data_IF_733566940653
#
_entry.id   IF_733566940653
#
_cell.length_a   1.000
_cell.length_b   1.000
_cell.length_c   1.000
_cell.angle_alpha   90.00
_cell.angle_beta   90.00
_cell.angle_gamma   90.00
#
_symmetry.space_group_name_H-M   'P 1'
#
loop_
_entity.id
_entity.type
_entity.pdbx_description
1 polymer ?
#
# COMPACT_ATOMS: atom_id res chain seq x y z
N UNK A 1 -29.04 0.53 -1.72
CA UNK A 1 -29.29 -0.98 -0.82
C UNK A 1 -28.25 -0.60 0.22
N UNK A 2 -29.17 -0.67 1.54
CA UNK A 2 -27.76 -0.17 2.45
C UNK A 2 -27.48 -1.35 3.01
N UNK A 3 -26.32 -2.15 2.81
CA UNK A 3 -25.66 -3.02 3.62
C UNK A 3 -25.87 -3.36 4.79
N UNK A 4 -26.50 -3.31 6.24
CA UNK A 4 -26.48 -2.55 7.12
C UNK A 4 -25.83 -3.85 7.92
N UNK A 5 -24.76 -4.13 8.55
CA UNK A 5 -23.99 -4.96 9.04
C UNK A 5 -23.48 -6.63 8.79
N UNK A 6 -23.77 -7.21 7.09
CA UNK A 6 -23.57 -8.27 6.62
C UNK A 6 -21.81 -8.27 6.48
N UNK A 7 -21.26 -9.24 7.01
CA UNK A 7 -19.85 -9.66 6.80
C UNK A 7 -19.32 -10.19 5.37
N UNK A 8 -18.54 -10.30 4.68
CA UNK A 8 -18.14 -10.55 3.34
C UNK A 8 -18.35 -11.92 3.30
N UNK A 9 -18.33 -12.69 4.16
CA UNK A 9 -18.99 -13.69 3.43
C UNK A 9 -20.36 -14.28 3.79
N UNK A 10 -21.37 -13.28 4.28
CA UNK A 10 -22.34 -13.52 4.25
C UNK A 10 -23.60 -12.32 2.98
N UNK A 11 -22.61 -12.33 2.46
CA UNK A 11 -23.31 -11.35 1.02
C UNK A 11 -23.60 -12.09 0.06
N UNK A 12 -24.67 -12.16 -0.64
CA UNK A 12 -24.96 -13.29 -1.83
C UNK A 12 -24.09 -12.58 -2.93
N UNK A 13 -23.80 -13.81 -4.11
CA UNK A 13 -23.78 -12.97 -5.19
C UNK A 13 -24.05 -12.00 -5.95
N UNK A 14 -25.76 -11.45 -5.86
CA UNK A 14 -26.47 -10.41 -5.96
C UNK A 14 -26.05 -9.38 -5.52
N UNK A 15 -26.07 -9.08 -3.99
CA UNK A 15 -24.94 -8.04 -3.27
C UNK A 15 -23.84 -7.55 -3.74
N UNK A 16 -22.89 -8.17 -3.93
CA UNK A 16 -22.02 -8.41 -4.22
C UNK A 16 -21.99 -7.67 -5.98
N UNK A 17 -22.38 -8.09 -6.92
CA UNK A 17 -22.48 -7.76 -8.25
C UNK A 17 -22.95 -6.42 -8.23
N UNK A 18 -24.09 -5.81 -7.55
CA UNK A 18 -24.73 -4.51 -7.36
C UNK A 18 -23.87 -3.59 -6.25
N UNK A 19 -22.55 -4.20 -5.69
CA UNK A 19 -22.05 -3.25 -4.93
C UNK A 19 -21.12 -2.38 -5.84
N UNK A 20 -21.31 -0.78 -5.58
CA UNK A 20 -19.83 -0.01 -6.03
C UNK A 20 -19.21 0.16 -5.21
N UNK A 21 -18.03 -0.17 -5.59
CA UNK A 21 -16.67 -0.15 -4.95
C UNK A 21 -16.01 1.45 -4.72
N UNK A 22 -16.79 2.22 -4.94
CA UNK A 22 -16.56 3.80 -4.71
C UNK A 22 -17.74 4.28 -3.56
N UNK A 23 -18.56 3.48 -3.49
CA UNK A 23 -19.63 3.81 -2.63
C UNK A 23 -19.05 3.62 -1.31
N UNK A 24 -20.06 4.60 -0.15
CA UNK A 24 -19.62 4.63 1.65
C UNK A 24 -20.14 3.10 2.08
N UNK A 25 -21.12 2.16 1.50
CA UNK A 25 -21.17 0.83 1.32
C UNK A 25 -20.38 0.11 1.64
N UNK A 26 -19.41 0.38 0.77
CA UNK A 26 -18.48 -0.49 0.52
C UNK A 26 -17.07 0.21 1.21
N UNK A 27 -16.53 0.91 1.35
CA UNK A 27 -15.88 1.63 2.53
C UNK A 27 -16.45 0.72 4.13
N UNK A 28 -17.37 1.08 4.44
CA UNK A 28 -18.26 0.46 5.62
C UNK A 28 -18.14 -1.04 5.56
N UNK A 29 -18.52 -2.06 4.62
CA UNK A 29 -17.65 -3.07 4.43
C UNK A 29 -16.35 -3.46 4.88
N UNK A 30 -15.28 -2.39 4.22
CA UNK A 30 -13.77 -2.45 4.21
C UNK A 30 -13.75 -2.34 6.14
N UNK A 31 -14.15 -1.27 6.97
CA UNK A 31 -14.19 -1.24 7.88
C UNK A 31 -14.63 -1.87 8.67
N UNK A 32 -16.22 -2.94 8.49
CA UNK A 32 -16.36 -4.03 9.22
C UNK A 32 -15.13 -4.89 9.15
N UNK A 33 -14.60 -5.31 7.91
CA UNK A 33 -14.07 -6.73 7.74
C UNK A 33 -12.82 -6.47 8.85
N UNK A 34 -12.14 -5.01 8.66
CA UNK A 34 -10.91 -4.57 9.31
C UNK A 34 -11.09 -4.82 11.00
N UNK A 35 -12.14 -4.14 11.70
CA UNK A 35 -12.82 -4.60 12.48
C UNK A 35 -12.89 -6.00 13.10
N UNK A 36 -13.13 -6.77 12.32
CA UNK A 36 -13.54 -8.49 12.60
C UNK A 36 -12.47 -9.10 12.37
N UNK A 37 -11.07 -8.62 11.94
CA UNK A 37 -10.00 -9.50 11.52
C UNK A 37 -8.82 -8.32 12.54
N UNK A 38 -9.36 -7.52 13.27
CA UNK A 38 -8.03 -7.53 14.41
C UNK A 38 -6.87 -6.39 13.55
N UNK A 39 -7.68 -5.55 12.78
CA UNK A 39 -6.80 -4.72 11.69
C UNK A 39 -7.18 -3.63 12.32
N UNK A 40 -6.50 -2.50 12.40
CA UNK A 40 -6.68 -1.27 12.89
C UNK A 40 -7.55 -0.11 11.58
N UNK A 41 -9.08 0.60 12.16
CA UNK A 41 -9.09 1.37 11.42
C UNK A 41 -8.20 2.74 10.60
N UNK A 42 -8.51 2.90 9.73
CA UNK A 42 -7.37 4.32 9.12
C UNK A 42 -7.06 4.87 10.05
N UNK A 43 -5.96 5.67 10.57
CA UNK A 43 -5.82 6.33 11.21
C UNK A 43 -5.60 7.54 10.75
N UNK A 44 -6.25 8.92 11.34
CA UNK A 44 -5.50 10.30 10.57
C UNK A 44 -4.06 10.57 9.80
N UNK A 45 -4.28 11.10 8.92
CA UNK A 45 -2.93 11.01 7.63
C UNK A 45 -2.03 12.10 8.82
N UNK A 46 -1.15 11.38 8.86
CA UNK A 46 -0.08 12.57 9.67
C UNK A 46 0.11 13.95 9.29
N UNK A 47 -0.08 14.31 8.00
CA UNK A 47 0.21 15.33 7.46
C UNK A 47 1.99 15.42 6.86
N UNK A 48 2.19 16.61 7.17
CA UNK A 48 3.55 16.95 6.18
C UNK A 48 4.70 16.95 7.22
N UNK A 49 5.97 16.54 7.35
CA UNK A 49 6.53 15.95 7.71
C UNK A 49 7.42 17.01 8.60
N UNK A 50 7.61 17.55 10.13
CA UNK A 50 7.62 18.82 10.50
C UNK A 50 9.10 19.29 10.07
N UNK A 51 9.01 20.96 9.78
CA UNK A 51 10.12 21.54 8.86
C UNK A 51 10.58 21.87 9.76
N UNK A 52 12.12 21.31 9.92
CA UNK A 52 13.40 21.27 11.29
C UNK A 52 14.43 22.57 10.63
N UNK A 53 13.97 23.84 11.65
CA UNK A 53 15.40 24.77 11.39
C UNK A 53 16.80 24.61 10.95
N UNK A 54 17.30 25.08 9.87
CA UNK A 54 18.72 24.76 9.52
C UNK A 54 19.51 26.06 10.16
N UNK A 55 20.40 25.92 11.05
CA UNK A 55 21.48 27.09 11.48
C UNK A 55 22.32 27.32 10.79
N UNK A 56 22.49 28.45 10.52
CA UNK A 56 23.79 28.91 9.95
C UNK A 56 25.05 29.11 11.24
N UNK A 57 26.40 28.80 10.99
CA UNK A 57 27.30 28.87 11.89
C UNK A 57 27.59 30.33 11.73
N UNK A 58 27.79 30.98 13.00
CA UNK A 58 27.72 32.41 13.58
C UNK A 58 29.28 32.92 13.54
N UNK A 59 30.13 32.19 14.01
CA UNK A 59 31.34 31.84 14.56
C UNK A 59 32.24 31.24 13.98
N UNK A 60 33.71 31.83 13.19
CA UNK A 60 35.03 31.07 12.89
C UNK A 60 36.13 31.42 14.46
N UNK A 61 36.73 29.84 14.01
CA UNK A 61 38.09 29.51 15.04
C UNK A 61 38.93 28.95 14.16
N UNK A 62 40.26 29.71 15.16
CA UNK A 62 41.27 29.14 14.67
C UNK A 62 41.89 28.16 15.33
N UNK A 63 41.95 26.52 14.85
CA UNK A 63 42.22 25.67 15.85
C UNK A 63 43.51 25.30 15.66
N UNK A 64 43.97 24.56 17.11
CA UNK A 64 45.99 24.07 16.42
C UNK A 64 45.55 22.64 17.41
N UNK A 65 45.85 20.95 17.01
CA UNK A 65 45.98 20.11 17.80
C UNK A 65 44.80 20.25 18.83
N UNK A 66 43.50 20.53 18.36
CA UNK A 66 41.75 20.60 18.79
C UNK A 66 42.00 21.31 20.07
N UNK A 67 43.08 22.44 19.82
CA UNK A 67 42.57 23.72 20.70
C UNK A 67 42.28 24.62 19.82
N UNK A 68 40.89 25.53 20.06
CA UNK A 68 40.22 26.39 19.29
C UNK A 68 40.71 28.32 19.67
N UNK A 69 41.00 28.99 18.80
CA UNK A 69 41.15 30.46 19.52
C UNK A 69 40.21 31.40 18.81
N UNK A 70 39.62 32.40 19.25
CA UNK A 70 38.82 33.44 18.52
C UNK A 70 39.77 34.26 17.66
N UNK A 71 41.21 34.52 18.25
CA UNK A 71 42.02 35.46 17.63
C UNK A 71 42.59 34.41 16.65
N UNK A 72 43.07 34.78 15.31
CA UNK A 72 43.83 33.94 14.83
C UNK A 72 45.66 34.70 15.41
N UNK A 73 45.92 35.64 15.59
CA UNK A 73 47.03 36.00 16.51
C UNK A 73 47.57 35.00 17.42
N UNK A 74 46.39 35.03 18.11
CA UNK A 74 46.55 34.13 19.25
C UNK A 74 47.14 32.35 18.97
N UNK A 75 46.86 32.06 17.87
CA UNK A 75 46.77 30.96 17.67
C UNK A 75 47.90 30.64 16.97
N UNK A 76 48.58 31.97 16.04
CA UNK A 76 50.12 31.76 15.93
C UNK A 76 51.18 31.92 16.85
N UNK A 77 50.96 32.88 17.59
CA UNK A 77 51.07 32.72 18.71
C UNK A 77 52.01 31.22 19.80
N UNK A 78 50.76 30.63 19.80
CA UNK A 78 50.66 29.38 20.18
C UNK A 78 51.64 28.56 19.19
N UNK A 79 51.23 28.69 17.74
CA UNK A 79 51.92 27.40 16.95
C UNK A 79 53.54 27.73 17.07
N UNK A 80 53.47 29.15 16.77
CA UNK A 80 55.06 29.76 17.27
C UNK A 80 56.24 28.74 18.49
N UNK A 81 55.07 28.70 19.64
CA UNK A 81 55.61 28.15 21.32
C UNK A 81 55.60 26.95 20.53
N UNK A 82 55.02 26.06 20.54
CA UNK A 82 55.12 24.26 20.02
C UNK A 82 56.02 24.12 19.11
N UNK A 83 55.89 25.15 17.81
CA UNK A 83 57.24 24.88 17.29
C UNK A 83 58.51 24.99 17.81
N UNK A 84 58.92 25.70 19.01
CA UNK A 84 59.98 26.61 19.36
C UNK A 84 60.36 25.04 20.82
N UNK A 85 59.07 24.61 20.96
CA UNK A 85 59.58 23.62 22.06
C UNK A 85 59.68 22.54 21.52
N UNK A 86 59.89 22.19 20.02
CA UNK A 86 59.94 20.88 19.02
C UNK A 86 58.76 19.97 19.49
N UNK A 87 58.09 20.20 18.70
CA UNK A 87 56.56 19.11 18.40
C UNK A 87 56.99 17.32 18.31
N UNK A 88 56.57 16.60 19.05
CA UNK A 88 56.85 15.28 19.48
C UNK A 88 55.15 14.27 19.57
N UNK A 89 55.69 13.48 19.13
CA UNK A 89 54.47 12.31 19.58
C UNK A 89 54.64 10.84 19.98
N UNK A 90 53.72 10.20 20.45
CA UNK A 90 53.28 8.89 20.93
C UNK A 90 53.60 7.79 20.08
N UNK A 91 54.69 6.88 20.50
CA UNK A 91 54.93 5.41 19.44
C UNK A 91 54.98 4.57 20.56
N UNK A 92 53.89 3.86 20.43
CA UNK A 92 53.87 2.43 20.85
C UNK A 92 55.11 1.70 20.21
N UNK A 93 55.86 0.75 21.57
CA UNK A 93 57.15 -0.08 21.25
C UNK A 93 57.32 -0.86 22.62
N UNK A 94 57.03 -2.16 22.14
CA UNK A 94 57.06 -3.33 23.47
C UNK A 94 55.82 -3.23 24.03
N UNK A 95 54.52 -2.64 24.28
CA UNK A 95 53.59 -2.28 25.24
C UNK A 95 54.03 -0.89 25.84
N UNK A 96 54.98 -0.66 25.64
CA UNK A 96 55.05 1.13 26.38
C UNK A 96 55.35 2.16 25.31
N UNK A 97 54.68 3.59 25.62
CA UNK A 97 54.99 4.68 25.01
C UNK A 97 55.84 5.82 24.81
N UNK A 98 56.50 5.17 23.89
CA UNK A 98 57.54 6.04 23.73
C UNK A 98 56.97 7.66 22.94
N UNK A 99 58.25 9.41 23.45
CA UNK A 99 58.10 9.85 22.88
C UNK A 99 59.08 10.06 21.79
N UNK A 100 59.24 10.64 20.51
CA UNK A 100 59.55 10.68 19.34
C UNK A 100 59.59 11.88 18.98
N UNK A 101 60.15 12.73 18.18
CA UNK A 101 60.31 14.31 18.12
C UNK A 101 59.43 13.89 16.62
N UNK A 102 59.18 15.34 16.11
CA UNK A 102 57.84 14.52 14.88
C UNK A 102 59.04 15.75 13.51
N UNK A 103 58.56 15.39 12.66
CA UNK A 103 59.69 15.81 11.47
C UNK A 103 58.48 16.37 10.69
N UNK A 104 58.58 18.02 10.32
CA UNK A 104 57.55 19.16 9.80
C UNK A 104 57.03 18.10 8.34
N UNK A 105 57.15 17.20 7.58
CA UNK A 105 56.45 16.69 6.83
C UNK A 105 55.05 15.24 7.32
N UNK A 106 55.52 15.43 9.00
CA UNK A 106 54.54 14.59 9.54
C UNK A 106 53.02 14.80 9.27
N UNK A 107 51.75 14.23 8.63
CA UNK A 107 50.29 14.15 8.55
C UNK A 107 49.65 15.19 10.29
N UNK A 108 50.46 14.88 11.36
CA UNK A 108 49.30 15.56 11.98
C UNK A 108 50.74 16.80 12.68
N UNK A 109 51.85 17.14 11.86
CA UNK A 109 52.27 18.91 12.33
C UNK A 109 51.48 19.68 12.48
N UNK A 110 51.59 20.46 13.41
CA UNK A 110 50.95 21.53 14.17
C UNK A 110 50.34 22.61 13.09
N UNK A 111 49.01 22.64 12.74
CA UNK A 111 49.06 24.01 11.22
C UNK A 111 47.41 24.39 12.79
N UNK A 112 47.33 25.72 12.00
CA UNK A 112 46.13 26.25 12.48
C UNK A 112 45.47 26.09 10.90
N UNK A 113 44.18 25.44 11.41
CA UNK A 113 42.93 25.07 10.72
C UNK A 113 42.02 25.75 11.30
N UNK A 114 41.33 26.58 10.14
CA UNK A 114 39.65 27.47 10.35
C UNK A 114 38.38 26.75 10.34
N UNK A 115 37.72 26.38 11.60
CA UNK A 115 36.74 25.60 11.29
C UNK A 115 35.60 27.01 11.94
N UNK A 116 33.95 26.54 11.24
CA UNK A 116 32.88 27.55 11.23
C UNK A 116 31.93 26.77 12.17
N UNK A 117 31.85 27.52 13.25
CA UNK A 117 30.89 26.81 14.58
C UNK A 117 30.09 27.73 15.46
N UNK A 118 29.03 27.46 15.82
CA UNK A 118 28.56 28.34 16.57
C UNK A 118 29.23 28.77 17.83
N UNK A 119 29.15 30.04 18.54
CA UNK A 119 28.98 31.04 19.31
C UNK A 119 28.02 30.48 20.57
N UNK A 120 28.25 30.28 22.04
CA UNK A 120 27.72 29.73 22.95
C UNK A 120 26.28 30.37 23.09
N UNK A 121 26.03 31.34 23.08
CA UNK A 121 24.78 31.85 22.67
C UNK A 121 23.97 31.29 21.85
N UNK A 122 24.57 31.44 20.46
CA UNK A 122 23.11 30.76 19.62
C UNK A 122 23.59 29.32 19.58
N UNK A 123 24.61 28.46 20.34
CA UNK A 123 24.32 27.11 20.50
C UNK A 123 23.41 26.46 21.59
N UNK A 124 23.32 27.19 22.31
CA UNK A 124 21.85 27.56 23.43
C UNK A 124 20.35 27.14 22.67
N UNK A 125 20.59 28.23 21.95
CA UNK A 125 19.49 28.56 21.33
C UNK A 125 18.99 27.02 20.21
N UNK A 126 19.89 26.90 19.85
CA UNK A 126 20.34 25.82 19.07
C UNK A 126 19.88 24.07 19.67
N UNK A 127 20.36 23.92 20.77
CA UNK A 127 20.12 22.94 21.35
C UNK A 127 18.67 22.93 22.22
N UNK A 128 17.64 23.94 22.52
CA UNK A 128 16.51 24.00 22.82
C UNK A 128 15.33 23.72 21.67
N UNK A 129 16.12 24.54 20.32
CA UNK A 129 15.25 23.78 19.05
C UNK A 129 15.25 22.63 18.56
N UNK A 130 16.57 22.26 18.73
CA UNK A 130 17.17 20.43 18.33
C UNK A 130 16.16 20.06 19.48
N UNK A 131 16.02 20.10 20.31
CA UNK A 131 14.73 18.78 21.50
C UNK A 131 13.73 19.29 20.74
N UNK A 132 13.14 20.19 20.82
CA UNK A 132 11.50 20.34 20.18
C UNK A 132 11.61 19.78 18.88
N UNK A 133 12.36 20.24 17.74
CA UNK A 133 12.28 19.60 16.11
C UNK A 133 12.91 18.12 16.49
N UNK A 134 13.05 17.27 17.33
CA UNK A 134 13.36 16.12 17.73
C UNK A 134 12.46 15.45 17.98
N UNK A 135 11.83 15.74 19.14
CA UNK A 135 10.39 15.44 19.87
C UNK A 135 9.19 15.17 18.81
N UNK A 136 8.99 16.48 18.13
CA UNK A 136 8.35 16.93 16.80
C UNK A 136 7.99 15.58 15.64
N UNK A 137 9.66 15.11 15.43
CA UNK A 137 10.02 14.41 14.14
C UNK A 137 9.63 13.11 14.71
N UNK A 138 10.07 12.60 15.86
CA UNK A 138 9.86 11.32 16.38
C UNK A 138 8.09 11.47 16.71
N UNK A 139 7.48 12.02 16.82
CA UNK A 139 6.06 11.90 17.21
C UNK A 139 5.22 12.17 15.76
N UNK A 140 5.61 12.50 15.06
CA UNK A 140 5.39 12.61 13.28
C UNK A 140 5.87 11.68 12.60
N UNK A 141 6.84 10.80 13.57
CA UNK A 141 7.00 9.27 12.54
C UNK A 141 6.65 8.25 13.36
N UNK A 142 6.19 8.51 14.76
CA UNK A 142 5.24 7.56 15.29
C UNK A 142 4.12 7.09 14.68
N UNK A 143 3.34 8.16 14.19
CA UNK A 143 1.81 8.34 13.51
C UNK A 143 2.08 8.33 12.28
N UNK A 144 3.15 8.46 11.66
CA UNK A 144 3.13 7.86 10.25
C UNK A 144 3.56 6.66 10.25
N UNK A 145 4.35 5.58 10.89
CA UNK A 145 4.12 4.36 10.63
C UNK A 145 3.25 3.78 11.34
N UNK A 146 2.69 4.17 12.20
CA UNK A 146 0.93 3.51 11.99
C UNK A 146 0.25 3.84 11.12
N UNK A 147 0.10 4.92 10.75
CA UNK A 147 -0.38 5.34 9.23
C UNK A 147 -0.05 4.16 8.39
N UNK A 148 1.13 3.94 8.14
CA UNK A 148 1.37 3.31 6.78
C UNK A 148 1.21 1.51 7.03
N UNK A 149 1.42 1.30 8.11
CA UNK A 149 1.05 0.03 8.88
C UNK A 149 -0.67 -0.35 8.87
N UNK A 150 -1.26 0.51 8.81
CA UNK A 150 -2.36 0.32 8.98
C UNK A 150 -2.99 0.51 7.68
N UNK A 151 -2.52 1.18 6.52
CA UNK A 151 -2.46 1.11 5.05
C UNK A 151 -2.49 -0.23 4.45
N UNK A 152 -1.64 -0.23 5.06
CA UNK A 152 -0.85 -1.92 4.54
C UNK A 152 -1.43 -2.85 4.94
N UNK A 153 -2.33 -2.84 5.71
CA UNK A 153 -2.77 -4.13 6.31
C UNK A 153 -4.21 -3.97 5.38
N UNK A 154 -4.67 -2.66 5.84
CA UNK A 154 -6.31 -2.60 4.96
C UNK A 154 -6.15 -3.29 4.04
N UNK A 155 -5.13 -2.55 3.11
CA UNK A 155 -5.13 -2.77 1.50
C UNK A 155 -5.37 -4.45 1.04
N UNK A 156 -5.00 -5.15 2.03
CA UNK A 156 -5.00 -6.99 2.24
C UNK A 156 -6.56 -7.39 2.24
N UNK A 157 -7.37 -6.35 3.10
CA UNK A 157 -8.85 -6.69 3.32
C UNK A 157 -9.90 -6.02 1.92
N UNK A 158 -9.21 -4.82 1.62
CA UNK A 158 -10.04 -4.19 0.10
C UNK A 158 -9.61 -5.03 -1.00
N UNK A 159 -8.67 -5.58 -1.34
CA UNK A 159 -8.16 -6.81 -1.88
C UNK A 159 -8.81 -7.79 -2.27
N UNK A 160 -9.05 -8.30 -0.97
CA UNK A 160 -10.01 -9.79 -0.52
C UNK A 160 -11.70 -9.53 -0.68
N UNK A 161 -12.05 -8.64 -0.69
CA UNK A 161 -13.09 -7.94 -1.40
C UNK A 161 -13.73 -7.99 -2.84
N UNK A 162 -12.66 -7.48 -3.28
CA UNK A 162 -12.60 -6.92 -4.62
C UNK A 162 -12.54 -8.19 -5.15
N UNK A 163 -11.74 -9.34 -5.12
CA UNK A 163 -11.43 -10.74 -5.66
C UNK A 163 -12.86 -11.11 -5.62
N UNK A 164 -13.54 -11.43 -4.17
CA UNK A 164 -14.97 -11.86 -4.27
C UNK A 164 -16.08 -11.26 -5.32
N UNK A 165 -15.81 -10.07 -5.67
CA UNK A 165 -16.89 -9.06 -6.48
C UNK A 165 -16.52 -9.39 -7.55
N UNK A 166 -15.02 -9.13 -7.70
CA UNK A 166 -14.55 -10.04 -9.34
C UNK A 166 -15.03 -11.32 -9.60
N UNK A 167 -14.96 -12.61 -8.70
CA UNK A 167 -15.28 -13.71 -8.69
C UNK A 167 -16.84 -14.00 -9.04
N UNK A 168 -17.50 -12.93 -8.57
CA UNK A 168 -19.40 -12.35 -8.19
C UNK A 168 -19.27 -11.94 -10.14
N UNK A 169 -18.97 -11.48 -10.41
CA UNK A 169 -18.61 -10.91 -11.81
C UNK A 169 -18.46 -12.02 -12.95
N UNK A 170 -17.13 -12.61 -12.60
CA UNK A 170 -16.77 -13.70 -13.87
C UNK A 170 -17.91 -14.80 -13.96
N UNK A 171 -18.39 -15.05 -12.83
CA UNK A 171 -19.62 -16.18 -12.35
C UNK A 171 -20.67 -15.12 -13.44
N UNK A 172 -21.66 -14.23 -13.23
CA UNK A 172 -22.33 -13.74 -13.61
C UNK A 172 -21.94 -13.73 -15.46
N UNK A 173 -20.97 -13.33 -15.85
CA UNK A 173 -20.30 -13.30 -17.33
C UNK A 173 -20.13 -14.78 -17.81
N UNK A 174 -19.95 -15.89 -17.32
CA UNK A 174 -20.27 -17.09 -17.62
C UNK A 174 -21.65 -17.65 -18.07
N UNK A 175 -22.32 -17.48 -16.83
CA UNK A 175 -23.91 -17.13 -16.76
C UNK A 175 -24.14 -16.73 -18.07
N UNK A 176 -24.52 -15.47 -18.27
CA UNK A 176 -24.60 -14.76 -19.35
C UNK A 176 -24.36 -15.21 -20.64
N UNK A 177 -23.05 -15.47 -20.82
CA UNK A 177 -22.38 -16.25 -22.00
C UNK A 177 -23.00 -17.44 -22.45
N UNK A 178 -23.60 -18.86 -21.46
CA UNK A 178 -24.43 -19.68 -21.78
C UNK A 178 -25.33 -19.47 -22.18
N UNK A 179 -26.62 -18.31 -21.48
CA UNK A 179 -27.48 -18.33 -21.75
C UNK A 179 -27.33 -17.75 -23.53
N UNK A 180 -26.58 -16.75 -23.70
CA UNK A 180 -26.53 -16.33 -24.82
C UNK A 180 -26.14 -17.45 -26.01
N UNK A 181 -24.95 -18.09 -25.86
CA UNK A 181 -25.05 -19.46 -26.38
C UNK A 181 -26.40 -20.24 -26.85
N UNK A 182 -26.79 -20.52 -25.76
CA UNK A 182 -28.34 -21.29 -26.08
C UNK A 182 -29.08 -20.42 -26.77
N UNK A 183 -29.28 -19.34 -26.78
CA UNK A 183 -30.41 -18.72 -27.77
C UNK A 183 -30.15 -18.96 -28.95
N UNK A 184 -28.23 -18.85 -29.45
CA UNK A 184 -28.08 -19.21 -30.21
C UNK A 184 -28.21 -20.59 -31.21
N UNK A 185 -28.00 -21.39 -30.09
CA UNK A 185 -28.49 -22.88 -30.42
C UNK A 185 -30.21 -23.39 -30.70
N UNK A 186 -30.79 -22.49 -29.99
CA UNK A 186 -32.38 -22.63 -30.11
C UNK A 186 -32.73 -21.90 -31.84
N UNK A 187 -32.20 -21.12 -32.01
CA UNK A 187 -31.91 -20.67 -33.42
C UNK A 187 -31.60 -21.71 -34.52
N UNK A 188 -30.51 -21.72 -33.97
CA UNK A 188 -29.79 -23.09 -35.14
C UNK A 188 -30.82 -24.45 -35.17
N UNK A 189 -31.31 -24.89 -34.05
CA UNK A 189 -32.33 -26.00 -33.90
C UNK A 189 -33.44 -25.67 -34.30
N UNK A 190 -33.76 -23.98 -35.15
CA UNK A 190 -35.30 -23.97 -35.71
C UNK A 190 -36.49 -23.98 -34.27
N UNK A 191 -35.71 -23.32 -33.21
CA UNK A 191 -36.87 -23.57 -32.22
C UNK A 191 -37.06 -24.68 -31.35
N UNK A 192 -36.51 -26.19 -31.80
CA UNK A 192 -36.49 -27.30 -31.11
C UNK A 192 -35.51 -27.00 -29.99
N UNK A 193 -36.12 -26.78 -28.92
CA UNK A 193 -35.06 -26.79 -27.22
C UNK A 193 -34.40 -28.21 -27.36
N UNK A 194 -35.27 -29.48 -27.51
CA UNK A 194 -34.29 -30.56 -27.20
C UNK A 194 -32.84 -30.92 -27.71
N UNK A 195 -33.07 -30.24 -28.90
CA UNK A 195 -32.04 -30.58 -30.50
C UNK A 195 -31.13 -29.16 -29.46
N UNK A 196 -31.44 -28.03 -29.38
CA UNK A 196 -30.36 -26.89 -28.64
C UNK A 196 -29.89 -27.55 -27.33
N UNK A 197 -30.38 -28.08 -26.67
CA UNK A 197 -30.14 -28.50 -25.27
C UNK A 197 -28.87 -29.44 -25.32
N UNK A 198 -29.12 -30.18 -26.45
CA UNK A 198 -27.74 -31.52 -27.06
C UNK A 198 -27.00 -30.64 -27.49
N UNK A 199 -26.85 -29.45 -28.55
CA UNK A 199 -25.89 -28.93 -29.03
C UNK A 199 -24.88 -28.06 -27.59
N UNK A 200 -25.88 -27.50 -26.52
CA UNK A 200 -25.40 -26.97 -25.76
C UNK A 200 -24.78 -28.10 -24.48
N UNK A 201 -25.10 -29.57 -24.30
CA UNK A 201 -24.53 -30.37 -23.91
C UNK A 201 -23.35 -30.37 -24.12
N UNK A 202 -23.15 -30.65 -25.19
CA UNK A 202 -22.60 -31.04 -26.02
C UNK A 202 -20.75 -30.16 -26.49
N UNK A 203 -21.33 -28.84 -26.14
CA UNK A 203 -20.32 -27.85 -26.21
C UNK A 203 -19.76 -27.52 -25.20
N UNK A 204 -20.56 -27.98 -23.61
CA UNK A 204 -19.65 -27.63 -22.55
C UNK A 204 -19.46 -29.37 -21.66
N UNK A 205 -19.04 -29.96 -22.62
CA UNK A 205 -18.49 -31.18 -21.89
C UNK A 205 -17.66 -31.35 -20.73
N UNK A 206 -16.88 -30.09 -20.41
CA UNK A 206 -16.05 -30.11 -19.39
C UNK A 206 -16.38 -29.84 -18.07
N UNK A 207 -17.65 -30.01 -17.59
CA UNK A 207 -18.54 -30.58 -16.55
C UNK A 207 -18.97 -29.03 -15.91
N UNK A 208 -18.94 -27.74 -17.03
CA UNK A 208 -19.45 -26.55 -16.44
C UNK A 208 -20.99 -26.40 -16.56
N UNK A 209 -21.69 -27.22 -16.69
CA UNK A 209 -23.20 -27.12 -17.11
C UNK A 209 -23.34 -28.74 -16.48
N UNK A 210 -24.53 -28.94 -15.56
CA UNK A 210 -25.19 -30.13 -14.94
C UNK A 210 -26.81 -29.69 -15.68
N UNK A 211 -27.32 -30.56 -15.66
CA UNK A 211 -28.98 -30.52 -16.08
C UNK A 211 -29.36 -31.92 -15.62
N UNK A 212 -30.87 -31.35 -15.21
CA UNK A 212 -31.37 -31.78 -13.91
C UNK A 212 -33.01 -31.78 -14.40
N UNK A 213 -33.71 -33.04 -13.96
CA UNK A 213 -35.10 -32.85 -14.58
C UNK A 213 -35.78 -31.48 -15.50
N UNK A 214 -35.06 -31.34 -16.77
CA UNK A 214 -35.07 -30.48 -17.39
C UNK A 214 -34.63 -28.82 -17.54
N UNK A 215 -34.25 -28.87 -16.07
CA UNK A 215 -33.31 -27.81 -15.28
C UNK A 215 -31.74 -28.02 -15.79
N UNK A 216 -31.29 -26.41 -16.37
CA UNK A 216 -30.06 -26.15 -17.01
C UNK A 216 -29.40 -25.38 -15.22
N UNK A 217 -28.37 -26.20 -15.07
CA UNK A 217 -27.11 -25.21 -13.72
C UNK A 217 -25.89 -25.23 -14.33
N UNK A 218 -25.68 -23.68 -14.31
CA UNK A 218 -23.63 -23.79 -14.39
C UNK A 218 -22.92 -24.44 -13.09
N UNK A 219 -22.13 -24.85 -13.02
CA UNK A 219 -21.54 -25.19 -12.08
C UNK A 219 -20.05 -24.11 -12.25
N UNK A 220 -20.25 -23.66 -11.22
CA UNK A 220 -18.54 -22.92 -11.02
C UNK A 220 -17.69 -23.88 -9.65
N UNK A 221 -16.64 -23.36 -9.86
CA UNK A 221 -15.67 -24.07 -8.95
C UNK A 221 -16.08 -24.09 -7.56
N UNK A 222 -17.08 -23.89 -6.52
CA UNK A 222 -17.80 -23.66 -5.25
C UNK A 222 -18.43 -23.86 -5.46
N UNK A 223 -20.09 -23.85 -6.54
CA UNK A 223 -21.18 -23.49 -6.73
C UNK A 223 -21.88 -23.76 -7.74
N UNK A 224 -23.51 -24.24 -7.47
CA UNK A 224 -23.91 -24.49 -8.80
C UNK A 224 -25.13 -23.26 -8.89
N UNK A 225 -25.54 -23.06 -9.69
CA UNK A 225 -26.57 -21.61 -10.39
C UNK A 225 -27.04 -22.15 -10.98
N UNK A 226 -28.52 -21.60 -10.43
CA UNK A 226 -29.59 -22.18 -11.44
C UNK A 226 -29.73 -21.39 -12.56
N UNK A 227 -29.78 -21.95 -14.20
CA UNK A 227 -30.01 -21.00 -15.55
C UNK A 227 -31.24 -20.95 -15.68
N UNK A 228 -31.78 -19.94 -15.70
CA UNK A 228 -33.43 -19.98 -15.80
C UNK A 228 -34.13 -20.44 -17.27
N UNK A 229 -33.40 -21.82 -18.07
CA UNK A 229 -33.30 -22.31 -19.34
C UNK A 229 -34.13 -23.19 -19.29
N UNK A 230 -35.05 -23.53 -18.56
CA UNK A 230 -35.76 -24.95 -18.05
C UNK A 230 -36.71 -25.00 -19.86
N UNK A 231 -37.45 -26.30 -19.94
CA UNK A 231 -38.31 -26.35 -20.97
C UNK A 231 -40.10 -25.44 -20.66
N UNK A 232 -39.87 -25.49 -19.25
CA UNK A 232 -41.19 -24.81 -18.88
C UNK A 232 -40.77 -23.53 -19.09
N UNK A 233 -39.69 -22.42 -18.62
CA UNK A 233 -39.05 -21.00 -18.54
C UNK A 233 -39.24 -21.16 -19.97
N UNK A 234 -38.92 -21.66 -20.79
CA UNK A 234 -39.08 -21.06 -22.79
C UNK A 234 -40.56 -21.63 -22.66
N UNK A 235 -41.28 -22.53 -22.25
CA UNK A 235 -42.84 -22.56 -23.14
C UNK A 235 -43.72 -21.55 -22.62
N UNK A 236 -43.12 -20.91 -21.30
CA UNK A 236 -44.20 -19.82 -20.53
C UNK A 236 -43.62 -18.29 -20.85
N UNK A 237 -42.60 -18.24 -21.76
CA UNK A 237 -42.07 -16.61 -22.24
C UNK A 237 -41.64 -16.36 -20.80
N UNK A 238 -41.36 -17.08 -19.69
CA UNK A 238 -40.39 -16.32 -18.91
C UNK A 238 -39.27 -16.01 -18.94
N UNK A 239 -38.49 -17.14 -19.80
CA UNK A 239 -37.30 -16.91 -20.70
C UNK A 239 -37.41 -15.17 -21.24
N UNK A 240 -38.43 -15.08 -22.40
CA UNK A 240 -38.85 -13.88 -23.13
C UNK A 240 -38.75 -12.83 -22.49
N UNK A 241 -38.87 -12.33 -21.13
CA UNK A 241 -39.04 -11.84 -19.61
C UNK A 241 -37.60 -11.12 -19.12
N UNK A 242 -37.04 -12.25 -19.09
CA UNK A 242 -35.76 -11.86 -18.42
C UNK A 242 -34.96 -11.74 -19.79
N UNK A 243 -34.65 -12.32 -20.98
CA UNK A 243 -34.23 -12.16 -22.16
C UNK A 243 -34.31 -10.70 -22.81
N UNK A 244 -35.09 -9.69 -22.56
CA UNK A 244 -35.48 -8.48 -23.08
C UNK A 244 -35.99 -8.30 -24.50
N UNK A 245 -36.59 -9.54 -24.83
CA UNK A 245 -37.26 -9.34 -26.14
C UNK A 245 -38.47 -8.90 -26.51
N UNK A 246 -38.63 -8.06 -26.64
CA UNK A 246 -40.25 -7.65 -26.90
C UNK A 246 -40.79 -7.72 -27.98
N UNK A 247 -41.69 -8.96 -27.51
CA UNK A 247 -43.03 -9.57 -28.79
C UNK A 247 -43.10 -8.96 -29.69
N UNK A 248 -42.18 -8.03 -30.52
CA UNK A 248 -42.55 -7.47 -32.09
C UNK A 248 -42.47 -8.76 -33.09
N UNK A 249 -44.24 -9.66 -32.98
CA UNK A 249 -44.98 -10.22 -33.65
C UNK A 249 -46.29 -10.64 -33.08
N UNK A 250 -47.31 -9.71 -33.09
CA UNK A 250 -48.44 -9.98 -32.77
C UNK A 250 -49.31 -9.96 -34.42
N UNK A 251 -49.42 -10.89 -35.46
CA UNK A 251 -50.03 -10.95 -36.39
C UNK A 251 -50.71 -9.61 -36.72
N UNK A 252 -50.82 -8.75 -37.66
CA UNK A 252 -51.70 -8.82 -39.26
C UNK A 252 -50.55 -8.62 -40.15
#
# INVERSE_FOLDING_TARGET
MTIKNKRLEELTTEELLNMDMYSQSFQDLVDLECAHKGVCLLPPNPGEKPNVTKYKSDMLIFEIGGWGFKNREHAEAILAYIEDAGPCKRKAKNGEYVVVPMTPDHYNWPEITTKKCFSSEKFAQIKDSAKISADLIKEWSDLKNKYDNAVTERKGILEEIKNKIYIAKDIQDGIDSIIANFRRYITLAQGQYKIALSFLIDAYKDGSLLVKEDDIYYVSSANVYHLALSQESYRTGEMNSLLGVTDDEKTS
#
